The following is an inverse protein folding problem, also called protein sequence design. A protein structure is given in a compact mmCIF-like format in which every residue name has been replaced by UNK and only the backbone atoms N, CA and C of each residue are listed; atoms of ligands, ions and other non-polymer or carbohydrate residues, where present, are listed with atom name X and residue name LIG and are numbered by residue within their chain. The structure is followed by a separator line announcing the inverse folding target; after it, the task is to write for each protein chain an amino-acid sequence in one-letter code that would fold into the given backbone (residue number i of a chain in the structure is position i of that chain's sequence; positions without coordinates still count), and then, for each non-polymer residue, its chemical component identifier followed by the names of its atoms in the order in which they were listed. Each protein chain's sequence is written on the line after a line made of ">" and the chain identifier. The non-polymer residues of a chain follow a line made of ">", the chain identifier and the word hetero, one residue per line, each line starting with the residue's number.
data_IF_342410511061
#
_entry.id   IF_342410511061
#
_cell.length_a   1.000
_cell.length_b   1.000
_cell.length_c   1.000
_cell.angle_alpha   90.00
_cell.angle_beta   90.00
_cell.angle_gamma   90.00
#
_symmetry.space_group_name_H-M   'P 1'
#
loop_
_entity.id
_entity.type
_entity.pdbx_description
1 polymer ?
#
# COMPACT_ATOMS: atom_id res chain seq x y z
N UNK A 1 -34.99 3.50 1.76
CA UNK A 1 -35.52 4.82 1.93
C UNK A 1 -34.53 5.70 0.76
N UNK A 2 -35.76 6.11 0.04
CA UNK A 2 -35.63 7.01 -1.10
C UNK A 2 -34.93 8.36 -0.54
N UNK A 3 -33.34 8.51 -0.48
CA UNK A 3 -33.15 9.87 0.03
C UNK A 3 -34.00 11.14 -1.01
N UNK A 4 -34.11 12.22 -0.04
CA UNK A 4 -35.12 13.35 -0.54
C UNK A 4 -33.82 14.01 -1.52
N UNK A 5 -34.50 13.98 -2.97
CA UNK A 5 -34.19 14.22 -4.01
C UNK A 5 -33.45 14.01 -5.07
N UNK A 6 -33.39 12.50 -4.66
CA UNK A 6 -32.92 11.65 -5.90
C UNK A 6 -34.05 11.19 -7.08
N UNK A 7 -33.82 11.13 -7.85
CA UNK A 7 -34.73 10.50 -8.94
C UNK A 7 -34.05 8.99 -9.78
N UNK A 8 -34.85 7.87 -9.96
CA UNK A 8 -34.14 6.71 -9.72
C UNK A 8 -34.67 6.28 -11.93
N UNK A 9 -33.06 6.04 -12.15
CA UNK A 9 -33.33 5.57 -13.39
C UNK A 9 -32.88 4.15 -14.17
N UNK A 10 -33.28 3.81 -15.06
CA UNK A 10 -32.41 2.66 -15.26
C UNK A 10 -30.95 3.12 -15.46
N UNK A 11 -30.24 1.50 -15.63
CA UNK A 11 -29.03 1.66 -15.58
C UNK A 11 -28.23 2.30 -17.46
N UNK A 12 -28.98 1.71 -18.27
CA UNK A 12 -28.75 2.21 -19.69
C UNK A 12 -28.77 3.71 -20.26
N UNK A 13 -29.05 4.54 -19.10
CA UNK A 13 -29.06 5.99 -19.75
C UNK A 13 -27.92 6.46 -19.41
N UNK A 14 -27.89 7.68 -20.77
CA UNK A 14 -26.56 8.65 -20.05
C UNK A 14 -26.76 9.58 -19.22
N UNK A 15 -25.59 9.33 -18.51
CA UNK A 15 -25.43 10.45 -17.32
C UNK A 15 -25.74 11.64 -17.85
N UNK A 16 -26.16 12.67 -16.89
CA UNK A 16 -26.08 14.20 -17.16
C UNK A 16 -24.42 14.52 -17.07
N UNK A 17 -24.10 15.37 -18.07
CA UNK A 17 -22.75 16.17 -18.16
C UNK A 17 -22.33 17.17 -16.97
N UNK A 18 -23.46 17.45 -16.92
CA UNK A 18 -23.32 18.23 -15.47
C UNK A 18 -23.31 17.47 -13.88
N UNK A 19 -23.10 16.41 -13.86
CA UNK A 19 -22.37 15.36 -12.44
C UNK A 19 -21.22 16.07 -12.27
N UNK A 20 -21.57 16.41 -10.83
CA UNK A 20 -20.53 16.75 -10.27
C UNK A 20 -19.51 15.98 -9.60
N UNK A 21 -20.42 14.57 -9.00
CA UNK A 21 -19.53 13.90 -8.24
C UNK A 21 -20.46 12.62 -8.52
N UNK A 22 -19.87 11.08 -8.70
CA UNK A 22 -20.60 9.70 -8.70
C UNK A 22 -20.26 9.08 -7.66
N UNK A 23 -20.90 8.80 -6.51
CA UNK A 23 -20.65 7.84 -5.60
C UNK A 23 -21.26 6.21 -6.31
N UNK A 24 -19.96 5.10 -5.93
CA UNK A 24 -19.65 4.10 -6.36
C UNK A 24 -20.07 3.39 -4.69
N UNK A 25 -21.34 2.80 -5.10
CA UNK A 25 -21.89 1.67 -3.67
C UNK A 25 -22.38 1.05 -4.39
N UNK A 26 -21.91 -0.05 -6.03
CA UNK A 26 -22.52 -0.43 -6.77
C UNK A 26 -22.06 -2.06 -6.14
N UNK A 27 -21.08 -2.60 -5.80
CA UNK A 27 -20.41 -4.02 -4.77
C UNK A 27 -19.55 -3.14 -3.71
N UNK A 28 -19.43 -4.63 -2.71
CA UNK A 28 -18.68 -4.26 -1.67
C UNK A 28 -17.73 -5.41 -1.15
N UNK A 29 -17.72 -5.75 -0.23
CA UNK A 29 -16.30 -6.73 0.17
C UNK A 29 -16.65 -8.26 0.08
N UNK A 30 -18.04 -8.47 -0.73
CA UNK A 30 -18.48 -9.76 -1.09
C UNK A 30 -18.29 -10.34 -2.21
N UNK A 31 -17.42 -9.30 -3.14
CA UNK A 31 -17.15 -9.98 -4.79
C UNK A 31 -15.70 -11.24 -4.27
N UNK A 32 -15.76 -12.43 -5.13
CA UNK A 32 -14.89 -12.75 -5.71
C UNK A 32 -14.05 -13.56 -6.74
N UNK A 33 -15.03 -12.65 -7.69
CA UNK A 33 -14.37 -12.60 -9.82
C UNK A 33 -14.90 -11.22 -10.21
N UNK A 34 -14.72 -11.53 -11.07
CA UNK A 34 -14.68 -10.40 -12.08
C UNK A 34 -16.24 -9.88 -11.86
N UNK A 35 -16.75 -8.16 -11.50
CA UNK A 35 -18.13 -7.72 -12.17
C UNK A 35 -18.72 -8.16 -13.68
N UNK A 36 -19.60 -8.94 -13.81
CA UNK A 36 -20.36 -9.27 -14.88
C UNK A 36 -21.21 -7.96 -15.04
N UNK A 37 -21.81 -7.71 -17.03
CA UNK A 37 -22.75 -6.72 -16.84
C UNK A 37 -24.10 -7.19 -16.32
N UNK A 38 -24.56 -5.97 -15.49
CA UNK A 38 -24.72 -4.75 -16.33
C UNK A 38 -23.61 -3.78 -15.42
N UNK A 39 -23.01 -4.36 -14.66
CA UNK A 39 -22.34 -3.61 -13.61
C UNK A 39 -20.97 -3.06 -13.82
N UNK A 40 -20.44 -4.46 -14.61
CA UNK A 40 -19.24 -3.87 -15.26
C UNK A 40 -19.39 -2.82 -16.75
N UNK A 41 -20.49 -2.86 -17.19
CA UNK A 41 -20.63 -1.43 -18.21
C UNK A 41 -21.21 -0.53 -17.07
N UNK A 42 -21.43 -0.32 -15.95
CA UNK A 42 -21.67 0.99 -15.22
C UNK A 42 -20.15 1.24 -14.84
N UNK A 43 -19.72 0.46 -14.32
CA UNK A 43 -18.00 0.53 -14.31
C UNK A 43 -17.34 1.63 -15.04
N UNK A 44 -17.55 1.06 -16.28
CA UNK A 44 -16.83 1.53 -17.36
C UNK A 44 -17.13 2.84 -17.30
N UNK A 45 -18.63 3.16 -17.65
CA UNK A 45 -19.33 4.54 -17.86
C UNK A 45 -19.31 5.33 -16.52
N UNK A 46 -18.68 5.06 -15.32
CA UNK A 46 -18.03 5.73 -14.30
C UNK A 46 -16.40 6.31 -14.58
N UNK A 47 -15.90 5.43 -14.83
CA UNK A 47 -14.57 6.08 -15.21
C UNK A 47 -14.23 6.98 -16.41
N UNK A 48 -14.99 6.65 -17.21
CA UNK A 48 -15.23 7.44 -18.28
C UNK A 48 -16.03 8.91 -18.33
N UNK A 49 -16.49 8.97 -17.06
CA UNK A 49 -17.35 9.88 -16.99
C UNK A 49 -16.18 11.58 -16.07
N UNK A 50 -16.30 12.67 -16.28
CA UNK A 50 -15.19 13.57 -15.63
C UNK A 50 -15.54 13.71 -14.42
N UNK A 51 -16.46 13.22 -13.83
CA UNK A 51 -16.48 13.78 -12.67
C UNK A 51 -16.19 12.27 -11.72
N UNK A 52 -15.47 13.23 -10.51
CA UNK A 52 -14.76 12.11 -9.39
C UNK A 52 -15.47 11.18 -9.00
N UNK A 53 -15.02 10.36 -8.72
CA UNK A 53 -16.00 8.89 -8.25
C UNK A 53 -14.98 8.89 -6.77
N UNK A 54 -15.80 8.59 -5.76
CA UNK A 54 -16.01 8.45 -4.24
C UNK A 54 -16.38 7.07 -4.20
N UNK A 55 -15.81 5.99 -4.17
CA UNK A 55 -16.49 4.72 -3.24
C UNK A 55 -16.02 4.46 -2.16
N UNK A 56 -17.55 3.89 -1.83
CA UNK A 56 -18.09 3.36 -0.27
C UNK A 56 -17.41 2.21 -0.13
N UNK A 57 -17.19 2.11 0.99
CA UNK A 57 -16.46 0.88 1.17
C UNK A 57 -14.80 0.32 0.76
N UNK A 58 -15.52 0.08 -0.47
CA UNK A 58 -14.52 -0.28 -1.52
C UNK A 58 -14.76 -0.18 -2.64
N UNK A 59 -13.72 0.16 -3.96
CA UNK A 59 -14.15 0.60 -4.96
C UNK A 59 -14.66 -1.01 -5.86
N UNK A 60 -15.71 -0.55 -6.49
CA UNK A 60 -16.64 -1.92 -7.12
C UNK A 60 -16.03 -2.71 -7.86
N UNK A 61 -15.47 -4.10 -7.61
CA UNK A 61 -14.78 -4.58 -9.10
C UNK A 61 -13.37 -4.97 -8.03
N UNK A 62 -12.62 -4.37 -7.26
CA UNK A 62 -11.13 -4.57 -6.57
C UNK A 62 -11.93 -5.64 -5.04
N UNK A 63 -11.22 -6.66 -5.18
CA UNK A 63 -11.22 -7.68 -4.17
C UNK A 63 -10.54 -7.10 -2.90
N UNK A 64 -11.44 -7.21 -2.07
CA UNK A 64 -11.07 -6.84 -0.49
C UNK A 64 -9.66 -7.63 0.04
N UNK A 65 -9.75 -9.03 -0.38
CA UNK A 65 -9.00 -9.25 0.44
C UNK A 65 -7.28 -9.29 -0.13
N UNK A 66 -7.19 -9.17 -1.59
CA UNK A 66 -6.35 -9.24 -2.16
C UNK A 66 -5.48 -8.26 -3.41
N UNK A 67 -6.71 -7.16 -3.45
CA UNK A 67 -5.99 -5.93 -3.97
C UNK A 67 -6.17 -6.22 -5.43
N UNK A 68 -6.37 -7.32 -5.73
CA UNK A 68 -6.45 -7.63 -7.44
C UNK A 68 -7.95 -7.12 -8.03
N UNK A 69 -7.85 -7.18 -9.04
CA UNK A 69 -8.83 -6.29 -10.07
C UNK A 69 -8.86 -7.27 -11.45
N UNK A 70 -9.83 -7.94 -11.38
CA UNK A 70 -9.86 -9.38 -12.08
C UNK A 70 -10.69 -9.10 -13.72
N UNK A 71 -11.21 -7.90 -13.73
CA UNK A 71 -12.24 -7.37 -14.44
C UNK A 71 -12.21 -5.75 -14.67
N UNK A 72 -13.30 -5.06 -14.87
CA UNK A 72 -13.52 -3.79 -14.60
C UNK A 72 -13.72 -3.44 -13.10
N UNK A 73 -13.32 -2.33 -13.27
CA UNK A 73 -12.69 -1.80 -11.61
C UNK A 73 -12.92 -0.40 -11.67
N UNK A 74 -13.52 0.39 -10.26
CA UNK A 74 -13.53 2.10 -10.28
C UNK A 74 -12.43 2.37 -10.13
N UNK A 75 -11.94 3.67 -10.29
CA UNK A 75 -11.11 4.31 -10.54
C UNK A 75 -11.66 5.70 -9.71
N UNK A 76 -11.33 5.45 -8.47
CA UNK A 76 -12.10 6.34 -7.48
C UNK A 76 -10.83 7.64 -7.54
N UNK A 77 -11.41 9.15 -6.86
CA UNK A 77 -10.47 9.59 -6.64
C UNK A 77 -10.54 9.66 -4.60
N UNK A 78 -11.23 9.51 -4.25
CA UNK A 78 -11.57 8.89 -2.73
C UNK A 78 -12.35 7.66 -2.52
N UNK A 79 -12.02 6.76 -1.51
CA UNK A 79 -12.48 5.61 -1.16
C UNK A 79 -12.64 5.91 0.50
N UNK A 80 -13.76 5.55 0.79
CA UNK A 80 -14.82 5.78 2.43
C UNK A 80 -14.66 4.27 3.19
N UNK A 81 -13.48 3.85 3.79
CA UNK A 81 -13.66 2.55 4.20
C UNK A 81 -14.39 2.54 5.98
N UNK A 82 -15.33 1.16 6.03
CA UNK A 82 -16.10 1.52 7.56
C UNK A 82 -15.20 0.17 8.52
N UNK A 83 -15.11 0.31 9.49
CA UNK A 83 -14.91 -0.84 10.61
C UNK A 83 -13.49 -1.22 10.50
N UNK A 84 -13.46 -1.63 9.57
CA UNK A 84 -11.55 -1.95 9.51
C UNK A 84 -11.17 -1.56 8.13
N UNK A 85 -9.93 -1.26 7.97
CA UNK A 85 -9.20 -1.14 6.41
C UNK A 85 -9.14 -2.85 5.95
N UNK A 86 -9.70 -3.43 4.96
CA UNK A 86 -9.63 -4.38 4.38
C UNK A 86 -7.98 -4.42 3.86
N UNK A 87 -7.25 -5.96 3.76
CA UNK A 87 -6.04 -5.93 2.87
C UNK A 87 -6.16 -5.68 1.56
N UNK A 88 -7.34 -5.91 0.61
CA UNK A 88 -6.93 -5.28 -0.76
C UNK A 88 -6.84 -4.04 -1.27
N UNK A 89 -7.38 -2.99 0.15
CA UNK A 89 -6.98 -1.57 -0.28
C UNK A 89 -5.95 -0.95 0.06
N UNK A 90 -5.12 -1.70 0.38
CA UNK A 90 -3.51 -1.89 0.90
C UNK A 90 -2.24 -2.42 -0.12
N UNK A 91 -3.06 -3.26 -0.76
CA UNK A 91 -1.96 -4.30 -1.60
C UNK A 91 -2.67 -4.65 -2.95
N UNK A 92 -1.91 -5.28 -3.81
CA UNK A 92 -1.87 -5.70 -4.99
C UNK A 92 -2.04 -3.99 -6.08
N UNK A 93 -3.13 -3.84 -6.79
CA UNK A 93 -3.51 -2.81 -7.74
C UNK A 93 -4.40 -1.86 -7.13
N UNK A 94 -4.38 -2.12 -5.95
CA UNK A 94 -5.36 -1.40 -4.94
C UNK A 94 -4.94 0.40 -5.24
N UNK A 95 -3.84 0.56 -5.31
CA UNK A 95 -3.18 1.75 -5.24
C UNK A 95 -3.57 2.58 -6.46
N UNK A 96 -3.54 1.68 -7.81
CA UNK A 96 -4.05 2.59 -9.08
C UNK A 96 -5.11 3.32 -8.88
N UNK A 97 -6.44 2.73 -8.00
CA UNK A 97 -8.12 2.53 -8.18
C UNK A 97 -8.63 2.81 -6.96
N UNK A 98 -7.95 3.07 -5.83
CA UNK A 98 -8.65 3.62 -4.47
C UNK A 98 -8.66 4.82 -4.13
N UNK A 99 -7.75 5.43 -4.83
CA UNK A 99 -7.51 7.33 -4.72
C UNK A 99 -7.07 7.42 -3.26
N UNK A 100 -7.34 8.71 -2.43
CA UNK A 100 -7.36 9.08 -0.71
C UNK A 100 -7.99 8.22 -0.06
N UNK A 101 -7.72 7.10 0.55
CA UNK A 101 -8.49 6.44 1.35
C UNK A 101 -8.50 7.52 2.68
N UNK A 102 -9.60 7.22 3.30
CA UNK A 102 -10.52 7.47 4.78
C UNK A 102 -10.92 6.09 5.11
N UNK A 103 -10.72 6.40 6.58
CA UNK A 103 -11.08 5.20 7.47
C UNK A 103 -12.09 5.48 8.58
N UNK A 104 -13.43 4.95 8.88
CA UNK A 104 -14.33 5.22 9.79
C UNK A 104 -14.82 4.07 10.67
N UNK A 105 -14.05 3.77 11.96
CA UNK A 105 -14.29 2.46 12.81
C UNK A 105 -15.82 2.43 12.84
N UNK A 106 -17.28 3.75 12.65
CA UNK A 106 -18.59 3.79 12.92
C UNK A 106 -18.92 3.43 14.46
N UNK A 107 -17.46 3.87 15.21
CA UNK A 107 -17.91 3.86 17.05
C UNK A 107 -17.18 2.41 17.15
N UNK A 108 -16.58 1.84 16.82
CA UNK A 108 -16.17 -0.10 17.25
C UNK A 108 -14.72 0.58 17.70
N UNK A 109 -14.10 1.26 17.95
CA UNK A 109 -12.66 1.31 18.37
C UNK A 109 -12.44 0.57 19.34
N UNK A 110 -13.20 0.50 20.52
CA UNK A 110 -12.84 -0.36 21.39
C UNK A 110 -13.14 -1.71 21.15
N UNK A 111 -14.03 -2.20 20.31
CA UNK A 111 -14.12 -3.43 20.31
C UNK A 111 -13.05 -3.73 19.11
N UNK A 112 -12.96 -3.23 18.57
CA UNK A 112 -11.39 -3.59 17.30
C UNK A 112 -10.12 -3.84 18.00
N UNK A 113 -9.79 -2.57 19.10
CA UNK A 113 -8.71 -2.75 19.96
C UNK A 113 -8.84 -4.33 20.86
N UNK A 114 -9.67 -4.95 21.43
CA UNK A 114 -10.02 -6.04 22.12
C UNK A 114 -9.44 -7.43 21.01
N UNK A 115 -9.77 -7.33 19.33
CA UNK A 115 -9.49 -8.18 18.84
C UNK A 115 -8.17 -8.52 17.98
N UNK A 116 -7.55 -9.39 18.19
CA UNK A 116 -6.54 -9.97 17.37
C UNK A 116 -6.40 -10.33 15.64
N UNK A 117 -5.98 -9.00 15.46
CA UNK A 117 -6.08 -9.29 13.90
C UNK A 117 -5.12 -10.07 13.31
N UNK A 118 -5.85 -10.61 12.08
CA UNK A 118 -4.83 -11.88 11.11
C UNK A 118 -3.52 -11.13 10.52
N UNK A 119 -3.86 -9.51 10.24
CA UNK A 119 -2.83 -8.75 9.50
C UNK A 119 -2.60 -7.52 10.19
N UNK A 120 -1.97 -6.61 10.14
CA UNK A 120 -0.71 -5.34 10.81
C UNK A 120 -0.54 -4.97 10.27
N UNK A 121 -1.00 -3.63 9.72
CA UNK A 121 -0.77 -2.55 8.82
C UNK A 121 0.34 -1.78 9.45
N UNK A 122 1.27 -1.34 9.56
CA UNK A 122 2.56 -0.70 9.61
C UNK A 122 2.89 0.78 8.96
N UNK A 123 2.71 1.71 9.71
CA UNK A 123 3.39 2.84 9.29
C UNK A 123 4.21 3.71 9.32
N UNK A 124 4.98 4.98 9.03
CA UNK A 124 6.25 5.56 9.37
C UNK A 124 6.10 5.65 10.90
N UNK A 125 5.04 5.97 11.45
CA UNK A 125 5.04 6.56 13.04
C UNK A 125 5.29 5.70 13.98
N UNK A 126 5.18 4.26 13.68
CA UNK A 126 5.93 3.28 14.21
C UNK A 126 7.11 3.36 14.15
N UNK A 127 8.36 3.55 13.69
CA UNK A 127 9.15 3.69 12.96
C UNK A 127 10.13 3.56 14.64
N UNK A 128 9.81 4.73 15.04
CA UNK A 128 10.79 4.84 16.78
C UNK A 128 10.33 3.49 17.72
N UNK A 129 9.76 2.97 17.70
CA UNK A 129 9.27 1.45 18.34
C UNK A 129 10.82 0.48 18.10
N UNK A 130 11.07 0.67 16.59
CA UNK A 130 12.06 -0.61 16.47
C UNK A 130 13.52 0.40 16.23
N UNK A 131 13.24 1.58 15.87
CA UNK A 131 14.51 2.25 15.69
C UNK A 131 14.90 3.64 16.93
N UNK A 132 15.02 2.68 17.68
CA UNK A 132 15.73 3.90 18.65
C UNK A 132 17.44 4.31 18.97
N UNK A 133 17.25 5.18 18.91
CA UNK A 133 18.45 6.19 19.21
C UNK A 133 20.15 5.51 19.95
N UNK A 134 20.76 5.64 19.20
CA UNK A 134 22.02 4.88 19.46
C UNK A 134 23.07 5.71 21.00
N UNK A 135 23.33 4.78 22.10
CA UNK A 135 24.59 5.58 23.40
C UNK A 135 25.44 6.39 22.27
N UNK A 136 25.57 7.70 23.31
CA UNK A 136 26.91 8.13 22.42
C UNK A 136 27.96 7.81 22.34
N UNK A 137 27.93 6.34 23.79
CA UNK A 137 29.03 6.11 23.69
C UNK A 137 29.54 4.69 23.41
N UNK A 138 28.29 4.33 22.41
CA UNK A 138 28.28 3.18 21.78
C UNK A 138 29.67 2.94 20.37
N UNK A 139 30.33 1.74 20.10
CA UNK A 139 30.96 1.48 19.37
C UNK A 139 30.59 0.44 18.46
N UNK A 140 30.94 0.35 16.94
CA UNK A 140 31.09 -0.75 16.04
C UNK A 140 30.87 -2.12 16.57
N UNK A 141 31.00 -2.37 17.60
CA UNK A 141 30.97 -3.47 18.64
C UNK A 141 29.59 -3.80 18.80
N UNK A 142 28.53 -2.83 19.85
CA UNK A 142 27.66 -2.73 20.06
C UNK A 142 26.50 -2.77 19.07
N UNK A 143 26.73 -3.23 17.70
CA UNK A 143 25.69 -2.73 16.47
C UNK A 143 25.70 -3.76 16.25
N UNK A 144 26.19 -5.08 16.66
CA UNK A 144 26.44 -6.26 15.49
C UNK A 144 27.61 -6.47 14.46
N UNK A 145 27.31 -7.79 14.07
CA UNK A 145 28.31 -7.66 12.64
C UNK A 145 27.73 -8.54 11.75
N UNK A 146 27.27 -8.11 10.64
CA UNK A 146 26.67 -9.08 9.46
C UNK A 146 27.77 -9.32 8.29
N UNK A 147 27.51 -10.54 7.98
CA UNK A 147 28.15 -10.96 6.18
C UNK A 147 26.78 -10.96 5.52
N UNK A 148 27.22 -10.34 4.32
CA UNK A 148 26.38 -10.68 3.17
C UNK A 148 26.94 -11.02 2.13
N UNK A 149 26.30 -12.03 1.88
CA UNK A 149 27.18 -13.22 0.86
C UNK A 149 26.10 -13.36 -0.27
N UNK A 150 26.76 -13.17 -1.55
CA UNK A 150 25.82 -12.79 -2.94
C UNK A 150 26.44 -12.25 -3.95
N UNK A 151 25.79 -11.96 -5.31
CA UNK A 151 26.57 -10.92 -6.03
C UNK A 151 27.58 -12.52 -6.87
N UNK A 152 27.13 -12.32 -8.14
CA UNK A 152 27.40 -13.55 -9.60
C UNK A 152 27.25 -12.49 -10.42
N UNK A 153 27.80 -12.74 -11.64
CA UNK A 153 28.10 -12.03 -13.02
C UNK A 153 27.16 -11.01 -13.26
N UNK A 154 26.60 -9.65 -13.61
CA UNK A 154 26.09 -8.92 -13.73
C UNK A 154 25.02 -8.29 -12.16
N UNK A 155 25.08 -9.10 -11.29
CA UNK A 155 24.76 -8.70 -9.98
C UNK A 155 25.35 -7.98 -8.49
N UNK A 156 27.06 -7.88 -9.29
CA UNK A 156 27.59 -7.19 -8.21
C UNK A 156 26.86 -5.94 -7.14
N UNK A 157 25.80 -4.74 -8.42
CA UNK A 157 25.44 -4.05 -7.94
C UNK A 157 24.18 -4.26 -6.66
N UNK A 158 24.02 -5.26 -6.21
CA UNK A 158 22.77 -5.90 -5.39
C UNK A 158 23.55 -6.19 -3.54
N UNK A 159 24.35 -6.73 -4.12
CA UNK A 159 25.39 -7.14 -2.53
C UNK A 159 25.94 -5.93 -2.40
N UNK A 160 26.35 -4.78 -3.50
CA UNK A 160 26.68 -3.38 -2.76
C UNK A 160 25.74 -2.72 -1.99
N UNK A 161 24.39 -2.62 -2.90
CA UNK A 161 23.24 -2.22 -2.16
C UNK A 161 22.91 -2.47 -1.06
N UNK A 162 22.75 -3.64 -0.78
CA UNK A 162 22.39 -4.75 0.63
C UNK A 162 23.47 -4.26 1.76
N UNK A 163 25.01 -3.94 1.45
CA UNK A 163 26.01 -4.02 2.42
C UNK A 163 25.80 -2.01 2.60
N UNK A 164 25.56 -1.47 1.88
CA UNK A 164 25.38 0.22 2.04
C UNK A 164 24.00 0.34 2.81
N UNK A 165 23.29 0.10 2.56
CA UNK A 165 21.91 -0.43 3.31
C UNK A 165 21.91 -0.53 4.84
N UNK A 166 22.39 -1.77 5.19
CA UNK A 166 22.71 -2.19 6.07
C UNK A 166 23.85 -1.28 7.12
N UNK A 167 24.98 -0.88 6.77
CA UNK A 167 25.71 0.32 7.21
C UNK A 167 24.81 1.64 7.70
N UNK A 168 24.01 2.20 6.65
CA UNK A 168 23.02 3.39 7.24
C UNK A 168 22.30 3.33 7.83
N UNK A 169 21.64 1.80 7.89
CA UNK A 169 20.49 1.30 9.03
C UNK A 169 21.36 0.87 10.51
N UNK A 170 22.31 1.12 10.38
CA UNK A 170 23.18 1.12 11.71
C UNK A 170 24.03 -0.08 12.05
N UNK A 171 23.93 -1.18 11.23
CA UNK A 171 25.29 -2.18 11.41
C UNK A 171 26.44 -1.53 11.95
N UNK A 172 26.95 -2.46 13.17
CA UNK A 172 28.35 -1.63 13.10
C UNK A 172 28.92 -2.24 12.40
N UNK A 173 29.60 -3.67 11.69
CA UNK A 173 30.15 -3.78 10.84
C UNK A 173 29.84 -4.61 9.77
N UNK A 174 30.15 -4.38 7.94
CA UNK A 174 29.69 -5.45 7.53
C UNK A 174 30.96 -6.30 6.53
N UNK A 175 30.77 -7.32 5.89
CA UNK A 175 31.74 -7.82 5.68
C UNK A 175 31.19 -8.22 4.47
N UNK A 176 31.63 -8.53 3.33
CA UNK A 176 30.63 -8.59 1.71
C UNK A 176 31.39 -9.81 1.57
N UNK A 177 30.77 -11.06 0.78
CA UNK A 177 31.42 -12.41 0.52
C UNK A 177 30.67 -12.50 -1.33
N UNK A 178 31.72 -12.04 -2.07
CA UNK A 178 31.58 -12.21 -3.59
C UNK A 178 32.63 -12.74 -4.41
N UNK A 179 31.90 -13.33 -5.79
CA UNK A 179 33.20 -13.78 -6.79
C UNK A 179 33.88 -12.93 -6.88
N UNK A 180 35.15 -13.37 -7.13
CA UNK A 180 36.11 -12.72 -7.50
C UNK A 180 36.41 -11.67 -7.91
N UNK A 181 35.79 -11.56 -9.26
CA UNK A 181 35.29 -10.57 -10.07
C UNK A 181 34.86 -9.45 -10.28
N UNK A 182 34.13 -9.78 -9.05
CA UNK A 182 32.69 -8.71 -8.48
C UNK A 182 33.08 -8.02 -7.20
N UNK A 183 34.61 -8.05 -6.93
CA UNK A 183 34.98 -7.60 -5.42
C UNK A 183 35.22 -6.05 -5.72
N UNK A 184 35.66 -5.55 -7.04
CA UNK A 184 35.41 -4.39 -7.31
C UNK A 184 35.02 -3.46 -7.21
N UNK A 185 33.65 -3.30 -7.12
CA UNK A 185 32.86 -2.61 -6.20
C UNK A 185 32.21 -2.05 -4.87
N UNK A 186 33.43 -2.58 -3.83
CA UNK A 186 33.50 -2.77 -2.41
C UNK A 186 34.63 -1.82 -2.15
N UNK A 187 34.85 -0.15 -2.53
CA UNK A 187 35.74 0.66 -2.44
C UNK A 187 35.74 0.87 -0.65
N UNK A 188 36.97 1.75 -0.38
CA UNK A 188 37.10 1.43 0.94
C UNK A 188 36.01 2.15 1.96
N UNK A 189 35.68 1.79 3.03
CA UNK A 189 34.44 1.74 3.41
C UNK A 189 34.37 3.82 3.80
N UNK A 190 33.13 4.40 3.56
CA UNK A 190 32.79 5.09 3.99
C UNK A 190 32.86 5.35 5.42
N UNK A 191 33.84 6.03 6.09
CA UNK A 191 33.36 6.19 8.44
C UNK A 191 32.03 7.18 7.70
N UNK A 192 31.10 6.54 8.88
CA UNK A 192 29.93 7.10 8.94
C UNK A 192 30.05 8.58 9.34
N UNK A 193 29.37 9.28 9.08
CA UNK A 193 29.45 10.52 8.68
C UNK A 193 28.69 10.66 10.16
N UNK A 194 29.01 11.42 11.06
CA UNK A 194 28.75 12.13 12.37
C UNK A 194 28.18 13.12 11.60
N UNK A 195 26.23 13.37 12.20
CA UNK A 195 25.81 14.07 12.05
C UNK A 195 25.40 15.00 13.64
N UNK A 196 25.69 16.58 13.87
CA UNK A 196 25.29 17.10 14.64
C UNK A 196 24.25 17.09 14.62
#
# INVERSE_FOLDING_TARGET
>A
RQPPGGSRAAAARSWPDATELIRDALLGTGIAQAPRDPVAGLIEQANAHPAPVVAVDIPSGLLAQTGATPGAVISAAHTVTFIALKPGLLTGKARDVTGILHYDALGLEGWLASQTPPLRRFDATQLGQWLTPRRPTSHKGDHGRLAIIGGDQGTAGAIRMAGEAALRTGAGLGRGLARGEDLAPFGPARPARRGR
#
